data_IF_506128295219
#
_entry.id   IF_506128295219
#
_cell.length_a   1.000
_cell.length_b   1.000
_cell.length_c   1.000
_cell.angle_alpha   90.00
_cell.angle_beta   90.00
_cell.angle_gamma   90.00
#
_symmetry.space_group_name_H-M   'P 1'
#
loop_
_entity.id
_entity.type
_entity.pdbx_description
1 polymer ?
#
# COMPACT_ATOMS: atom_id res chain seq x y z
N UNK A 1 -14.06 -26.56 27.67
CA UNK A 1 -12.88 -26.43 26.36
C UNK A 1 -12.94 -24.79 26.36
N UNK A 2 -12.34 -23.91 26.96
CA UNK A 2 -11.66 -22.71 26.32
C UNK A 2 -11.18 -22.88 25.31
N UNK A 3 -11.77 -22.08 24.33
CA UNK A 3 -11.34 -21.60 22.83
C UNK A 3 -10.27 -20.34 22.98
N UNK A 4 -8.83 -21.08 22.80
CA UNK A 4 -7.97 -19.81 23.02
C UNK A 4 -8.13 -19.31 21.63
N UNK A 5 -8.44 -18.06 22.53
CA UNK A 5 -8.44 -16.92 21.33
C UNK A 5 -7.60 -16.96 21.00
N UNK A 6 -7.25 -16.63 19.12
CA UNK A 6 -6.11 -16.85 18.29
C UNK A 6 -5.74 -15.63 18.25
N UNK A 7 -4.74 -15.63 18.82
CA UNK A 7 -4.06 -14.32 18.90
C UNK A 7 -3.44 -13.86 16.84
N UNK A 8 -3.99 -12.80 16.86
CA UNK A 8 -3.67 -12.30 15.29
C UNK A 8 -2.52 -11.91 14.84
N UNK A 9 -1.97 -12.53 14.18
CA UNK A 9 -0.02 -12.02 13.82
C UNK A 9 -0.11 -10.72 13.57
N UNK A 10 0.98 -9.64 13.60
CA UNK A 10 1.38 -8.70 13.48
C UNK A 10 2.21 -8.02 12.06
N UNK A 11 1.38 -7.31 11.25
CA UNK A 11 2.67 -6.97 10.40
C UNK A 11 3.70 -5.99 10.54
N UNK A 12 4.63 -5.86 9.72
CA UNK A 12 5.89 -5.07 10.23
C UNK A 12 5.66 -4.50 8.97
N UNK A 13 6.14 -3.12 8.88
CA UNK A 13 6.36 -2.18 7.41
C UNK A 13 7.83 -1.79 8.28
N UNK A 14 8.78 -1.49 7.21
CA UNK A 14 10.03 -1.10 7.49
C UNK A 14 9.95 0.50 6.51
N UNK A 15 9.85 1.27 6.69
CA UNK A 15 10.83 2.57 5.85
C UNK A 15 11.50 2.69 5.45
N UNK A 16 11.98 2.89 4.22
CA UNK A 16 13.23 2.86 3.53
C UNK A 16 13.44 4.34 2.80
N UNK A 17 13.79 5.35 3.53
CA UNK A 17 13.52 6.85 3.26
C UNK A 17 14.56 7.29 2.04
N UNK A 18 15.56 5.82 1.27
CA UNK A 18 16.39 6.29 0.16
C UNK A 18 15.38 6.57 -1.20
N UNK A 19 15.85 7.90 -1.88
CA UNK A 19 15.59 7.94 -3.30
C UNK A 19 16.83 8.64 -4.09
N UNK A 20 16.86 8.07 -5.46
CA UNK A 20 18.16 8.30 -6.16
C UNK A 20 17.61 10.21 -6.65
N UNK A 21 15.90 10.22 -6.94
CA UNK A 21 15.61 11.59 -6.90
C UNK A 21 14.20 11.53 -6.44
N UNK A 22 13.61 12.62 -6.07
CA UNK A 22 12.19 12.28 -5.50
C UNK A 22 11.23 13.18 -6.70
N UNK A 23 10.17 12.07 -7.08
CA UNK A 23 8.91 12.71 -7.97
C UNK A 23 8.22 13.90 -7.38
N UNK A 24 7.93 14.76 -8.36
CA UNK A 24 7.36 16.10 -7.92
C UNK A 24 6.25 15.93 -7.59
N UNK A 25 4.90 14.85 -7.80
CA UNK A 25 3.81 14.48 -7.02
C UNK A 25 4.18 14.04 -5.46
N UNK A 26 5.27 13.43 -5.11
CA UNK A 26 5.42 12.61 -3.99
C UNK A 26 5.59 13.13 -3.09
N UNK A 27 4.69 12.90 -1.43
CA UNK A 27 4.30 13.41 -1.16
C UNK A 27 5.33 12.46 0.49
N UNK A 28 5.32 11.09 0.29
CA UNK A 28 6.36 10.50 1.43
C UNK A 28 7.48 11.05 1.71
N UNK A 29 7.88 10.62 2.93
CA UNK A 29 9.29 11.10 3.30
C UNK A 29 10.54 10.20 2.79
N UNK A 30 11.03 11.46 1.64
CA UNK A 30 12.67 10.76 1.34
C UNK A 30 13.59 11.54 1.35
N UNK A 31 15.16 10.93 1.49
CA UNK A 31 15.89 12.29 1.48
C UNK A 31 16.86 11.60 0.15
N UNK A 32 18.12 12.11 -0.31
CA UNK A 32 18.64 11.49 -1.26
C UNK A 32 19.73 10.65 -0.53
N UNK A 33 20.01 9.57 -2.06
CA UNK A 33 20.95 8.52 -1.75
C UNK A 33 22.37 9.08 -1.10
N UNK A 34 22.81 8.14 -0.16
CA UNK A 34 24.29 8.35 0.30
C UNK A 34 24.42 7.22 1.21
N UNK A 35 24.96 6.46 0.29
CA UNK A 35 25.72 4.69 1.30
C UNK A 35 26.36 4.78 2.55
N UNK A 36 27.21 6.17 3.28
CA UNK A 36 27.19 6.11 4.50
C UNK A 36 26.25 6.52 5.68
N UNK A 37 24.94 6.76 4.75
CA UNK A 37 23.74 6.94 5.59
C UNK A 37 22.93 5.80 5.43
N UNK A 38 23.11 4.89 4.42
CA UNK A 38 22.04 3.94 4.82
C UNK A 38 22.69 2.74 5.74
N UNK A 39 23.97 2.72 6.01
CA UNK A 39 24.47 1.80 6.92
C UNK A 39 24.22 1.87 7.93
N UNK A 40 24.16 3.36 8.98
CA UNK A 40 23.68 3.69 9.70
C UNK A 40 22.32 3.70 9.88
N UNK A 41 21.86 3.85 9.54
CA UNK A 41 21.11 3.85 8.98
C UNK A 41 19.94 2.36 9.51
N UNK A 42 20.55 1.60 8.79
CA UNK A 42 20.23 -0.16 8.44
C UNK A 42 20.56 -0.57 10.25
N UNK A 43 21.72 -0.16 10.90
CA UNK A 43 21.84 -0.78 12.12
C UNK A 43 20.84 0.17 12.93
N UNK A 44 20.23 1.02 12.93
CA UNK A 44 19.22 1.87 13.24
C UNK A 44 18.01 1.10 13.31
N UNK A 45 17.60 0.37 12.48
CA UNK A 45 16.42 0.22 12.18
C UNK A 45 16.65 -1.32 12.37
N UNK A 46 17.42 -2.17 12.68
CA UNK A 46 18.00 -3.67 13.56
C UNK A 46 17.76 -3.31 15.10
N UNK A 47 18.18 -2.00 15.47
CA UNK A 47 18.07 -1.85 17.04
C UNK A 47 16.95 -1.54 17.23
N UNK A 48 16.35 -1.22 16.38
CA UNK A 48 14.44 -0.91 17.00
C UNK A 48 13.74 -2.17 16.91
N UNK A 49 14.14 -3.08 15.71
CA UNK A 49 13.38 -4.75 15.64
C UNK A 49 13.66 -4.76 17.09
N UNK A 50 14.58 -5.30 17.36
CA UNK A 50 15.43 -5.69 18.69
C UNK A 50 14.74 -5.24 19.99
N UNK A 51 14.41 -3.46 20.11
CA UNK A 51 13.73 -3.23 21.00
C UNK A 51 12.29 -3.29 21.23
N UNK A 52 11.75 -3.35 20.25
CA UNK A 52 10.28 -3.85 20.11
C UNK A 52 10.00 -5.15 20.20
N UNK A 53 10.95 -6.04 19.88
CA UNK A 53 10.57 -7.71 20.02
C UNK A 53 10.57 -8.04 21.43
N UNK A 54 11.24 -7.11 22.32
CA UNK A 54 10.65 -7.12 24.27
C UNK A 54 9.50 -6.66 24.20
N UNK A 55 9.00 -6.20 23.55
CA UNK A 55 7.13 -5.26 23.83
C UNK A 55 5.90 -6.05 23.30
N UNK A 56 6.53 -6.72 21.72
CA UNK A 56 5.89 -7.49 21.36
C UNK A 56 6.14 -9.63 20.98
N UNK A 57 4.97 -10.17 21.57
CA UNK A 57 5.25 -11.57 21.35
C UNK A 57 4.52 -12.45 20.77
N UNK A 58 3.88 -11.27 19.75
CA UNK A 58 2.86 -11.70 18.58
C UNK A 58 3.64 -12.27 17.62
N UNK A 59 3.58 -13.31 16.77
CA UNK A 59 3.79 -13.97 15.72
C UNK A 59 3.82 -13.14 14.46
N UNK A 60 4.75 -13.22 13.72
CA UNK A 60 4.87 -12.01 12.25
C UNK A 60 4.10 -12.71 11.03
N UNK A 61 3.33 -12.26 10.03
CA UNK A 61 3.01 -12.80 9.24
C UNK A 61 2.94 -11.90 7.91
N UNK A 62 3.02 -10.79 7.93
CA UNK A 62 3.66 -9.88 6.76
C UNK A 62 5.30 -9.01 7.34
N UNK A 63 5.75 -8.60 6.43
CA UNK A 63 6.94 -7.75 6.30
C UNK A 63 6.85 -6.70 5.04
N UNK A 64 6.32 -5.80 5.09
CA UNK A 64 6.43 -4.77 4.28
C UNK A 64 7.40 -3.96 4.07
N UNK A 65 8.51 -3.64 2.90
CA UNK A 65 9.62 -2.45 2.93
C UNK A 65 9.18 -1.51 1.60
N UNK A 66 8.73 -0.27 2.23
CA UNK A 66 8.07 0.79 1.42
C UNK A 66 8.90 1.86 2.09
N UNK A 67 7.80 3.01 0.89
CA UNK A 67 8.55 4.21 1.25
C UNK A 67 9.41 5.05 0.15
N UNK A 68 10.33 5.43 0.29
CA UNK A 68 11.15 6.29 -1.18
C UNK A 68 11.70 5.15 -1.87
N UNK A 69 12.35 4.23 -2.01
CA UNK A 69 12.42 3.27 -3.04
C UNK A 69 13.85 1.71 -2.06
N UNK A 70 13.11 1.35 -1.67
CA UNK A 70 13.69 0.21 -1.08
C UNK A 70 15.05 -0.31 -1.57
N UNK A 71 14.62 -0.84 -3.03
CA UNK A 71 15.25 -1.89 -3.66
C UNK A 71 16.98 -1.04 -3.37
N UNK A 72 17.09 0.73 -3.19
CA UNK A 72 18.23 1.46 -3.19
C UNK A 72 19.16 1.16 -2.38
N UNK A 73 18.60 0.54 -0.21
CA UNK A 73 19.94 0.34 0.34
C UNK A 73 20.21 -1.05 -0.02
N UNK A 74 19.98 -1.96 -1.14
CA UNK A 74 20.91 -3.07 -1.85
C UNK A 74 20.70 -4.37 -0.59
N UNK A 75 20.82 -5.49 -1.51
CA UNK A 75 20.65 -6.61 -1.14
C UNK A 75 21.31 -7.44 -0.12
N UNK A 76 22.26 -6.69 0.67
CA UNK A 76 23.13 -7.49 1.85
C UNK A 76 22.17 -6.05 2.86
N UNK A 77 21.69 -5.28 3.11
CA UNK A 77 20.83 -4.19 3.40
C UNK A 77 19.52 -4.87 4.59
N UNK A 78 18.64 -4.95 2.88
CA UNK A 78 17.69 -5.80 3.20
C UNK A 78 17.78 -7.43 4.30
N UNK A 79 18.92 -7.77 3.60
CA UNK A 79 19.18 -9.56 4.48
C UNK A 79 19.26 -9.15 5.71
N UNK A 80 19.98 -8.07 6.16
CA UNK A 80 20.73 -7.94 7.57
C UNK A 80 18.91 -7.56 8.12
N UNK A 81 18.39 -7.07 7.64
CA UNK A 81 17.28 -6.34 8.53
C UNK A 81 16.23 -7.82 8.58
N UNK A 82 15.82 -8.52 7.79
CA UNK A 82 15.19 -9.69 7.64
C UNK A 82 15.83 -10.42 8.46
N UNK A 83 17.32 -10.71 8.83
CA UNK A 83 17.43 -12.08 9.59
C UNK A 83 17.66 -11.38 10.96
N UNK A 84 17.46 -9.80 11.34
CA UNK A 84 16.95 -9.65 12.78
C UNK A 84 15.87 -9.77 13.07
N UNK A 85 14.64 -9.49 12.14
CA UNK A 85 13.46 -9.75 12.24
C UNK A 85 13.27 -11.53 12.26
N UNK A 86 13.51 -12.16 11.53
CA UNK A 86 13.68 -13.60 11.98
C UNK A 86 14.14 -13.67 13.33
N UNK A 87 15.91 -13.15 13.80
CA UNK A 87 16.05 -13.46 15.09
C UNK A 87 15.08 -13.58 16.60
N UNK A 88 14.85 -12.03 16.17
CA UNK A 88 13.81 -11.91 17.68
C UNK A 88 12.12 -11.98 17.54
N UNK A 89 11.64 -12.28 16.26
CA UNK A 89 10.00 -12.34 16.10
C UNK A 89 9.45 -13.91 15.88
N UNK A 90 8.74 -14.55 15.79
CA UNK A 90 8.67 -16.11 15.57
C UNK A 90 7.22 -15.10 14.23
N UNK A 91 8.80 -15.88 12.53
CA UNK A 91 7.60 -16.02 11.80
C UNK A 91 6.70 -16.90 11.30
N UNK A 92 5.61 -16.66 10.57
CA UNK A 92 4.29 -17.47 10.11
C UNK A 92 3.95 -17.64 8.96
N UNK A 93 4.52 -17.73 7.74
CA UNK A 93 4.95 -17.98 6.63
C UNK A 93 4.44 -16.43 5.96
N UNK A 94 5.58 -15.59 6.27
CA UNK A 94 5.26 -13.93 5.88
C UNK A 94 4.95 -14.13 4.56
N UNK A 95 4.25 -13.31 4.13
CA UNK A 95 4.46 -12.11 2.81
C UNK A 95 5.50 -11.36 2.75
N UNK A 96 6.40 -11.37 2.35
CA UNK A 96 7.68 -10.51 1.92
C UNK A 96 7.40 -9.56 1.34
N UNK A 97 7.24 -8.52 1.62
CA UNK A 97 6.95 -7.89 0.01
C UNK A 97 8.59 -6.55 0.14
N UNK A 98 8.74 -5.82 -1.02
CA UNK A 98 9.41 -4.91 -1.27
C UNK A 98 8.92 -4.30 -2.46
N UNK A 99 8.88 -2.79 -2.14
CA UNK A 99 8.69 -1.88 -3.34
C UNK A 99 10.11 -1.60 -4.61
N UNK A 100 9.98 -1.79 -5.47
CA UNK A 100 11.07 -1.45 -6.22
C UNK A 100 10.65 0.14 -7.85
N UNK A 101 11.19 0.52 -8.27
CA UNK A 101 11.56 1.10 -9.63
C UNK A 101 11.78 0.44 -10.63
N UNK A 102 11.62 0.12 -11.75
CA UNK A 102 11.85 -0.35 -12.80
C UNK A 102 13.16 1.01 -12.92
N UNK A 103 14.38 0.55 -13.29
CA UNK A 103 15.77 1.27 -13.62
C UNK A 103 16.41 0.72 -15.05
N UNK A 104 17.21 1.65 -15.85
CA UNK A 104 17.89 1.46 -16.55
C UNK A 104 19.12 0.61 -15.95
N UNK A 105 19.32 -0.65 -16.91
CA UNK A 105 20.89 -1.50 -16.88
C UNK A 105 21.05 -1.64 -15.61
N UNK A 106 20.54 -1.59 -14.42
CA UNK A 106 20.73 -2.10 -13.56
C UNK A 106 19.91 -3.29 -12.75
N UNK A 107 19.65 -4.48 -12.62
CA UNK A 107 18.81 -5.49 -11.85
C UNK A 107 19.32 -6.23 -10.89
N UNK A 108 18.46 -5.89 -9.72
CA UNK A 108 19.01 -6.61 -8.69
C UNK A 108 18.79 -8.43 -8.90
N UNK A 109 19.82 -8.99 -8.00
CA UNK A 109 19.89 -9.71 -7.97
C UNK A 109 17.99 -10.86 -7.68
N UNK A 110 17.11 -11.35 -7.78
CA UNK A 110 16.05 -11.89 -7.66
C UNK A 110 16.64 -13.09 -7.16
N UNK A 111 17.45 -13.73 -7.37
CA UNK A 111 17.66 -15.42 -6.73
C UNK A 111 17.88 -14.84 -5.73
N UNK A 112 19.20 -14.07 -5.29
CA UNK A 112 18.94 -13.34 -3.89
C UNK A 112 18.32 -12.87 -3.26
N UNK A 113 17.16 -12.37 -3.56
CA UNK A 113 16.37 -11.65 -3.33
C UNK A 113 15.15 -12.47 -2.62
N UNK A 114 14.93 -13.80 -3.26
CA UNK A 114 13.95 -14.90 -3.03
C UNK A 114 14.88 -15.55 -2.50
N UNK A 115 16.17 -16.04 -2.15
CA UNK A 115 16.72 -16.82 -1.51
C UNK A 115 16.75 -16.35 0.22
N UNK A 116 16.37 -14.86 0.74
CA UNK A 116 16.43 -14.41 1.79
C UNK A 116 15.12 -14.09 2.15
N UNK A 117 14.36 -15.05 1.42
CA UNK A 117 12.70 -14.76 2.00
C UNK A 117 11.44 -13.50 1.14
N UNK A 118 12.19 -12.91 0.42
CA UNK A 118 11.24 -11.85 -0.35
C UNK A 118 10.56 -12.50 -1.65
N UNK A 119 9.20 -12.70 -1.29
CA UNK A 119 8.22 -13.64 -2.23
C UNK A 119 7.31 -12.65 -2.92
N UNK A 120 7.15 -11.21 -2.43
CA UNK A 120 5.95 -10.05 -3.34
C UNK A 120 6.79 -9.17 -3.79
N UNK A 121 6.51 -8.43 -4.65
CA UNK A 121 7.05 -7.35 -5.02
C UNK A 121 5.93 -6.27 -5.63
N UNK A 122 6.22 -4.82 -5.30
CA UNK A 122 5.55 -3.94 -6.08
C UNK A 122 6.71 -3.46 -6.42
N UNK A 123 6.06 -2.73 -8.37
CA UNK A 123 6.74 -2.21 -9.02
C UNK A 123 5.85 -0.89 -9.34
N UNK A 124 6.96 -0.08 -9.72
CA UNK A 124 6.51 1.48 -9.53
C UNK A 124 6.49 2.12 -11.30
N UNK A 125 5.13 1.34 -12.05
CA UNK A 125 5.84 1.55 -13.39
C UNK A 125 4.74 2.80 -13.33
N UNK A 126 3.95 3.39 -13.00
CA UNK A 126 3.16 4.44 -13.25
C UNK A 126 2.35 4.44 -14.45
N UNK A 127 2.89 4.33 -15.66
CA UNK A 127 2.06 4.41 -17.47
C UNK A 127 2.71 3.72 -17.81
N UNK A 128 2.62 3.45 -18.93
CA UNK A 128 3.60 2.92 -20.08
C UNK A 128 4.02 4.18 -21.27
N UNK A 129 3.01 5.09 -21.04
CA UNK A 129 2.95 6.49 -21.85
C UNK A 129 4.84 7.21 -21.71
N UNK A 130 5.49 7.59 -22.15
CA UNK A 130 6.97 8.31 -22.41
C UNK A 130 6.59 9.57 -21.63
N UNK A 131 5.60 10.92 -22.43
CA UNK A 131 5.19 12.07 -22.24
C UNK A 131 4.60 12.06 -20.49
N UNK A 132 3.85 10.95 -20.21
CA UNK A 132 3.41 10.82 -19.02
C UNK A 132 4.33 10.25 -17.36
N UNK A 133 5.55 9.78 -18.11
CA UNK A 133 6.38 9.34 -17.59
C UNK A 133 7.26 10.45 -17.45
N UNK A 134 7.42 11.23 -18.20
CA UNK A 134 8.74 12.31 -18.30
C UNK A 134 7.72 13.07 -17.26
N UNK A 135 6.38 13.38 -17.67
CA UNK A 135 5.68 14.24 -16.59
C UNK A 135 6.14 14.19 -14.99
N UNK A 136 5.19 12.78 -14.84
CA UNK A 136 5.56 12.41 -13.47
C UNK A 136 7.05 12.47 -12.93
N UNK A 137 8.56 12.82 -13.81
CA UNK A 137 9.74 12.77 -13.20
C UNK A 137 10.33 11.26 -13.25
N UNK A 138 9.64 10.46 -14.07
CA UNK A 138 10.21 9.12 -14.09
C UNK A 138 11.44 8.66 -15.23
N UNK A 139 12.03 7.91 -15.15
CA UNK A 139 13.36 8.15 -16.01
C UNK A 139 13.59 6.59 -16.57
N UNK A 140 12.37 5.48 -16.15
CA UNK A 140 12.41 4.49 -17.25
C UNK A 140 10.98 4.34 -18.09
N UNK A 141 11.04 3.14 -18.57
CA UNK A 141 10.09 3.19 -19.84
C UNK A 141 9.13 1.77 -19.70
N UNK A 142 8.50 1.57 -20.51
CA UNK A 142 7.57 0.10 -20.27
C UNK A 142 8.73 -1.16 -20.40
N UNK A 143 9.56 -1.01 -21.11
CA UNK A 143 10.43 -2.19 -21.42
C UNK A 143 11.62 -2.83 -20.25
N UNK A 144 11.60 -1.68 -19.69
CA UNK A 144 12.61 -1.85 -18.63
C UNK A 144 11.70 -2.48 -17.18
N UNK A 145 10.36 -2.17 -16.78
CA UNK A 145 9.90 -2.92 -16.71
C UNK A 145 9.24 -4.51 -16.36
N UNK A 146 9.19 -4.51 -18.15
CA UNK A 146 8.98 -6.23 -18.91
C UNK A 146 10.32 -6.95 -18.51
N UNK A 147 11.34 -6.35 -18.51
CA UNK A 147 12.69 -7.11 -18.30
C UNK A 147 12.75 -7.13 -16.52
N UNK A 148 12.61 -6.45 -15.89
CA UNK A 148 12.35 -6.72 -14.38
C UNK A 148 11.87 -7.84 -14.19
N UNK A 149 10.12 -7.75 -14.45
CA UNK A 149 9.04 -8.11 -14.13
C UNK A 149 9.26 -9.98 -14.50
N UNK A 150 10.25 -10.17 -15.88
CA UNK A 150 10.77 -11.15 -16.18
C UNK A 150 11.82 -11.71 -15.33
N UNK A 151 13.12 -11.28 -15.08
CA UNK A 151 13.53 -11.37 -14.25
C UNK A 151 13.66 -11.93 -12.84
N UNK A 152 12.61 -11.38 -11.94
CA UNK A 152 11.86 -11.74 -10.99
C UNK A 152 10.86 -13.25 -11.33
N UNK A 153 10.36 -13.50 -12.32
CA UNK A 153 9.10 -14.68 -12.80
C UNK A 153 10.61 -15.70 -12.97
N UNK A 154 11.54 -15.53 -13.51
CA UNK A 154 12.92 -16.63 -13.33
C UNK A 154 13.13 -16.88 -12.56
N UNK A 155 13.51 -15.87 -11.11
CA UNK A 155 13.79 -16.28 -10.18
C UNK A 155 12.96 -17.03 -9.17
N UNK A 156 11.69 -17.12 -9.52
CA UNK A 156 10.70 -18.04 -8.82
C UNK A 156 10.05 -16.73 -7.73
N UNK A 157 9.94 -15.65 -8.33
CA UNK A 157 9.26 -14.34 -7.70
C UNK A 157 7.83 -14.00 -8.88
N UNK A 158 6.65 -14.55 -8.44
CA UNK A 158 5.80 -14.38 -9.13
C UNK A 158 4.57 -13.74 -8.57
N UNK A 159 5.12 -13.60 -7.20
CA UNK A 159 3.38 -12.39 -6.73
C UNK A 159 4.29 -11.04 -6.74
N UNK A 160 3.36 -10.29 -8.01
CA UNK A 160 3.63 -9.24 -8.54
C UNK A 160 2.92 -8.35 -8.52
N UNK A 161 2.62 -7.06 -8.14
CA UNK A 161 2.35 -5.58 -8.45
C UNK A 161 2.76 -5.13 -9.04
N UNK A 162 1.74 -4.39 -10.10
CA UNK A 162 2.18 -2.96 -10.93
C UNK A 162 1.54 -2.11 -10.78
N UNK A 163 1.91 -0.86 -9.88
CA UNK A 163 1.38 0.55 -9.38
C UNK A 163 1.36 1.20 -10.91
N UNK A 164 0.41 1.12 -11.17
CA UNK A 164 -0.32 2.66 -11.77
C UNK A 164 -1.14 3.90 -11.22
N UNK A 165 -0.93 4.87 -12.15
CA UNK A 165 -1.13 6.18 -11.72
C UNK A 165 -2.46 6.60 -12.81
N UNK A 166 -3.77 7.24 -11.94
CA UNK A 166 -4.75 7.27 -13.09
C UNK A 166 -4.97 8.62 -12.21
N UNK A 167 -5.47 9.24 -14.04
CA UNK A 167 -5.91 11.14 -13.44
C UNK A 167 -4.47 11.64 -13.94
N UNK A 168 -3.49 11.49 -14.51
CA UNK A 168 -1.97 11.98 -14.30
C UNK A 168 -2.38 13.15 -15.76
N UNK A 169 -1.10 13.99 -15.48
CA UNK A 169 -0.97 14.88 -16.95
C UNK A 169 -1.19 14.29 -18.25
N UNK A 170 -1.49 14.37 -19.33
CA UNK A 170 -1.37 13.97 -20.26
C UNK A 170 -2.29 12.36 -20.89
N UNK A 171 -2.73 11.76 -19.80
CA UNK A 171 -3.28 10.67 -19.41
C UNK A 171 -4.60 10.50 -20.74
N UNK A 172 -4.88 9.46 -21.35
CA UNK A 172 -5.64 9.09 -22.24
C UNK A 172 -6.32 8.01 -21.84
N UNK A 173 -7.35 7.33 -22.33
CA UNK A 173 -8.23 6.23 -22.12
C UNK A 173 -7.17 5.22 -22.95
N UNK A 174 -6.52 5.83 -23.83
CA UNK A 174 -5.66 4.63 -24.59
C UNK A 174 -4.12 4.22 -24.00
N UNK A 175 -3.85 5.02 -23.33
CA UNK A 175 -2.54 5.16 -22.59
C UNK A 175 -2.37 4.26 -21.49
N UNK A 176 -3.99 4.94 -21.12
CA UNK A 176 -4.26 4.09 -19.10
C UNK A 176 -4.45 2.70 -19.84
N UNK A 177 -5.10 2.28 -20.80
CA UNK A 177 -6.12 0.86 -21.61
C UNK A 177 -4.41 0.16 -21.64
N UNK A 178 -3.36 0.56 -22.73
CA UNK A 178 -2.20 0.01 -22.65
C UNK A 178 -1.25 0.00 -21.89
N UNK A 179 -1.67 0.64 -20.99
CA UNK A 179 -0.37 0.45 -19.35
C UNK A 179 -1.08 -0.98 -18.39
N UNK A 180 -2.59 -1.44 -18.31
CA UNK A 180 -3.02 -2.15 -17.71
C UNK A 180 -2.72 -3.57 -18.83
N UNK A 181 -3.32 -3.37 -20.73
CA UNK A 181 -2.59 -4.44 -21.28
C UNK A 181 -1.40 -4.89 -20.95
N UNK A 182 -0.08 -4.31 -20.09
CA UNK A 182 1.05 -4.65 -19.80
C UNK A 182 1.44 -5.21 -18.95
N UNK A 183 0.45 -4.84 -18.00
CA UNK A 183 0.09 -5.79 -16.90
C UNK A 183 -0.67 -7.14 -17.17
N UNK A 184 -1.85 -7.51 -17.80
CA UNK A 184 -1.88 -8.44 -18.34
C UNK A 184 -1.12 -9.45 -19.04
N UNK A 185 -0.13 -8.90 -20.09
CA UNK A 185 0.48 -9.38 -20.77
C UNK A 185 2.29 -9.79 -20.27
N UNK A 186 2.13 -9.35 -18.91
CA UNK A 186 2.99 -9.88 -18.23
C UNK A 186 2.65 -10.58 -17.29
N UNK A 187 1.74 -11.22 -16.70
CA UNK A 187 1.42 -12.41 -16.35
C UNK A 187 1.30 -11.75 -14.80
N UNK A 188 1.16 -10.65 -14.47
CA UNK A 188 1.50 -9.94 -12.95
C UNK A 188 -0.06 -10.50 -12.02
N UNK A 189 0.34 -10.65 -10.71
CA UNK A 189 -0.88 -10.99 -9.81
C UNK A 189 -2.02 -10.13 -9.59
N UNK A 190 -1.45 -9.01 -9.40
CA UNK A 190 -1.95 -8.06 -8.53
C UNK A 190 -1.40 -6.58 -9.44
N UNK A 191 -2.55 -5.41 -8.95
CA UNK A 191 -2.77 -4.26 -9.69
C UNK A 191 -3.31 -2.76 -8.64
N UNK A 192 -2.21 -1.95 -8.20
CA UNK A 192 -2.52 -0.93 -7.67
C UNK A 192 -2.74 0.14 -8.72
N UNK A 193 -4.29 1.31 -8.15
CA UNK A 193 -4.29 1.23 -9.23
C UNK A 193 -5.03 3.27 -8.63
N UNK A 194 -3.96 4.34 -8.14
CA UNK A 194 -3.98 5.23 -7.55
C UNK A 194 -4.52 6.40 -8.50
N UNK A 195 -5.93 6.64 -8.08
CA UNK A 195 -5.56 8.19 -8.60
C UNK A 195 -4.63 9.18 -7.88
N UNK A 196 -4.48 10.59 -9.10
CA UNK A 196 -3.10 11.04 -8.73
C UNK A 196 -3.82 12.06 -7.71
N UNK A 197 -3.19 12.48 -6.87
CA UNK A 197 -3.28 13.36 -5.60
C UNK A 197 -2.55 14.15 -5.55
N UNK A 198 -2.54 15.69 -5.52
CA UNK A 198 -1.55 16.57 -5.43
C UNK A 198 -1.82 17.14 -4.13
N UNK A 199 -0.67 17.04 -3.45
CA UNK A 199 -0.09 17.41 -2.25
C UNK A 199 -0.09 18.57 -1.35
N UNK A 200 -0.37 19.55 -1.09
CA UNK A 200 0.33 20.51 -0.50
C UNK A 200 1.81 19.53 -0.18
N UNK A 201 2.90 20.66 -0.32
CA UNK A 201 4.65 20.68 -0.27
C UNK A 201 4.89 19.93 -1.21
N UNK A 202 4.60 19.32 -2.53
CA UNK A 202 4.85 19.04 -3.43
C UNK A 202 5.32 19.87 -4.41
N UNK A 203 6.24 19.13 -5.53
CA UNK A 203 6.34 20.20 -6.55
C UNK A 203 5.28 20.31 -7.48
N UNK A 204 4.38 19.34 -7.53
CA UNK A 204 3.29 19.28 -8.57
C UNK A 204 1.86 20.66 -7.47
N UNK A 205 1.98 21.01 -6.57
CA UNK A 205 1.42 21.36 -5.62
C UNK A 205 1.82 23.18 -6.59
N UNK A 206 2.47 23.14 -6.46
CA UNK A 206 3.45 24.68 -6.83
C UNK A 206 3.20 25.11 -8.19
N UNK A 207 2.84 24.29 -9.02
CA UNK A 207 2.58 24.31 -10.79
C UNK A 207 1.14 23.55 -10.94
N UNK A 208 0.39 23.39 -10.52
CA UNK A 208 -0.91 22.47 -10.64
C UNK A 208 -1.50 23.44 -11.91
N UNK A 209 -1.72 24.77 -11.76
CA UNK A 209 -2.56 25.89 -12.43
C UNK A 209 -1.61 25.10 -14.36
N UNK A 210 -0.40 24.73 -14.13
CA UNK A 210 0.12 24.65 -15.39
C UNK A 210 0.40 23.08 -16.04
N UNK A 211 -0.15 22.26 -15.05
CA UNK A 211 0.01 20.54 -15.10
C UNK A 211 -1.52 20.46 -15.97
N UNK A 212 -1.69 19.40 -17.51
CA UNK A 212 -2.60 19.39 -18.13
C UNK A 212 -3.37 18.35 -17.56
N UNK A 213 -4.16 18.39 -16.75
CA UNK A 213 -5.17 17.44 -15.71
C UNK A 213 -6.46 17.25 -16.04
N UNK A 214 -6.90 15.96 -16.66
CA UNK A 214 -8.03 15.99 -16.70
C UNK A 214 -9.00 16.91 -15.93
N UNK A 215 -10.06 16.80 -16.33
CA UNK A 215 -11.14 17.51 -15.82
C UNK A 215 -11.29 16.34 -14.69
N UNK A 216 -12.99 16.83 -13.95
CA UNK A 216 -13.43 15.95 -12.56
C UNK A 216 -14.26 15.05 -13.63
N UNK A 217 -15.07 15.01 -14.67
CA UNK A 217 -15.64 14.09 -15.61
C UNK A 217 -14.59 13.22 -16.19
N UNK A 218 -13.85 13.68 -16.94
CA UNK A 218 -12.45 12.87 -17.44
C UNK A 218 -12.01 11.77 -16.53
N UNK A 219 -11.62 12.64 -14.94
CA UNK A 219 -11.28 12.22 -13.84
C UNK A 219 -11.75 10.54 -13.68
N UNK A 220 -13.48 10.90 -13.54
CA UNK A 220 -14.33 9.88 -13.00
C UNK A 220 -14.32 8.82 -14.19
N UNK A 221 -14.33 8.90 -15.90
CA UNK A 221 -14.45 8.46 -16.99
C UNK A 221 -12.92 7.39 -16.92
N UNK A 222 -11.94 8.14 -17.01
CA UNK A 222 -10.26 7.44 -16.58
C UNK A 222 -10.89 6.33 -15.28
N UNK A 223 -11.45 6.68 -14.22
CA UNK A 223 -10.88 5.87 -13.11
C UNK A 223 -12.20 4.76 -13.63
N UNK A 224 -13.09 4.62 -13.26
CA UNK A 224 -13.72 3.63 -14.34
C UNK A 224 -13.44 2.71 -15.31
N UNK A 225 -12.76 3.35 -16.72
CA UNK A 225 -12.63 2.90 -17.38
C UNK A 225 -11.27 1.62 -17.09
N UNK A 226 -10.51 2.67 -15.74
CA UNK A 226 -9.86 1.29 -15.35
C UNK A 226 -9.97 -0.12 -14.69
N UNK A 227 -11.27 0.55 -13.91
CA UNK A 227 -12.06 -0.72 -13.21
C UNK A 227 -12.40 -1.41 -13.97
N UNK A 228 -13.25 -1.48 -15.43
CA UNK A 228 -13.94 -2.50 -16.04
C UNK A 228 -12.63 -2.75 -17.07
N UNK A 229 -11.66 -2.30 -17.13
CA UNK A 229 -10.43 -2.74 -18.07
C UNK A 229 -10.08 -4.10 -17.47
N UNK A 230 -9.07 -3.54 -15.88
CA UNK A 230 -9.18 -4.78 -15.24
C UNK A 230 -9.67 -5.96 -14.68
N UNK A 231 -11.11 -5.55 -14.48
CA UNK A 231 -11.86 -6.72 -14.48
C UNK A 231 -12.21 -7.56 -15.37
N UNK A 232 -12.32 -6.72 -16.67
CA UNK A 232 -12.40 -7.72 -17.99
C UNK A 232 -11.02 -8.62 -18.65
N UNK A 233 -9.55 -8.69 -17.60
CA UNK A 233 -8.28 -9.23 -17.59
C UNK A 233 -8.22 -10.00 -16.05
N UNK A 234 -9.15 -10.10 -15.40
CA UNK A 234 -9.90 -10.93 -14.41
C UNK A 234 -9.11 -10.52 -13.24
N UNK A 235 -8.82 -9.29 -12.99
CA UNK A 235 -8.27 -8.83 -11.50
C UNK A 235 -9.65 -7.79 -11.05
N UNK A 236 -9.79 -8.43 -10.07
CA UNK A 236 -11.06 -8.13 -9.37
C UNK A 236 -10.41 -6.95 -8.16
N UNK A 237 -11.25 -5.93 -8.08
CA UNK A 237 -11.30 -5.23 -7.01
C UNK A 237 -11.10 -5.13 -5.59
N UNK A 238 -10.24 -5.57 -4.63
CA UNK A 238 -11.09 -5.83 -3.31
C UNK A 238 -10.73 -4.61 -2.59
N UNK A 239 -9.90 -3.15 -2.77
CA UNK A 239 -10.22 -2.43 -2.08
C UNK A 239 -10.13 -0.83 -2.91
N UNK A 240 -10.15 0.28 -2.66
CA UNK A 240 -10.50 0.95 -3.15
C UNK A 240 -9.33 1.73 -4.19
N UNK A 241 -8.19 0.90 -3.96
CA UNK A 241 -6.72 1.13 -5.49
C UNK A 241 -6.42 0.14 -5.76
N UNK A 242 -6.54 -1.41 -5.19
CA UNK A 242 -6.07 -2.21 -5.49
C UNK A 242 -7.11 -3.59 -5.81
N UNK A 243 -6.14 -4.29 -6.99
CA UNK A 243 -6.92 -5.33 -8.02
C UNK A 243 -5.91 -5.91 -7.81
N UNK A 244 -6.47 -7.63 -7.66
CA UNK A 244 -5.85 -8.82 -7.55
C UNK A 244 -6.40 -10.05 -8.60
N UNK A 245 -5.58 -11.03 -9.03
CA UNK A 245 -6.18 -12.34 -9.41
C UNK A 245 -6.73 -13.14 -7.43
N UNK A 246 -7.50 -14.22 -7.77
CA UNK A 246 -8.10 -14.29 -6.31
C UNK A 246 -6.78 -15.54 -5.48
N UNK A 247 -6.85 -14.76 -4.87
CA UNK A 247 -6.00 -15.08 -3.54
C UNK A 247 -4.52 -14.68 -3.26
N UNK A 248 -4.41 -13.04 -4.00
CA UNK A 248 -3.65 -12.41 -4.37
C UNK A 248 -3.30 -11.12 -3.78
N UNK A 249 -4.42 -10.90 -3.12
CA UNK A 249 -4.46 -9.36 -2.34
C UNK A 249 -3.30 -9.77 -1.37
N UNK A 250 -2.98 -8.15 -1.36
CA UNK A 250 -1.70 -7.67 -0.01
C UNK A 250 -1.92 -8.25 0.77
N UNK A 251 -1.86 -8.66 1.24
CA UNK A 251 -1.63 -9.36 3.31
C UNK A 251 -1.66 -8.46 4.11
N UNK A 252 -0.22 -7.18 3.62
CA UNK A 252 0.46 -6.09 4.26
C UNK A 252 -0.60 -4.88 4.49
N UNK A 253 -1.20 -5.01 3.42
CA UNK A 253 -2.18 -3.86 3.13
C UNK A 253 -3.88 -3.79 3.71
N UNK A 254 -3.94 -5.58 4.04
CA UNK A 254 -5.06 -5.40 4.34
C UNK A 254 -5.05 -5.87 5.66
N UNK A 255 -4.18 -5.56 6.49
CA UNK A 255 -4.25 -5.63 8.01
C UNK A 255 -4.65 -3.88 8.05
N UNK A 256 -4.13 -2.91 7.31
CA UNK A 256 -4.62 -1.64 7.45
C UNK A 256 -6.18 -1.84 7.35
N UNK A 257 -6.83 -1.75 6.44
CA UNK A 257 -8.26 -2.06 6.14
C UNK A 257 -8.88 -2.91 7.17
N UNK A 258 -8.24 -3.81 7.45
CA UNK A 258 -9.03 -4.40 8.83
C UNK A 258 -9.03 -3.86 10.30
N UNK A 259 -8.16 -2.88 10.17
CA UNK A 259 -7.75 -2.27 11.62
C UNK A 259 -7.43 -3.49 12.41
N UNK A 260 -5.63 -4.20 11.65
CA UNK A 260 -5.27 -5.39 12.00
C UNK A 260 -4.32 -4.55 13.19
N UNK A 261 -3.21 -5.13 13.60
CA UNK A 261 -2.14 -4.74 14.81
C UNK A 261 -0.70 -4.48 13.31
N UNK A 262 -0.28 -3.41 13.48
CA UNK A 262 0.86 -3.99 12.52
C UNK A 262 1.71 -2.54 13.51
N UNK A 263 3.43 -3.06 13.57
CA UNK A 263 4.28 -2.29 13.67
C UNK A 263 4.94 -1.66 12.02
N UNK A 264 5.41 -0.33 12.80
CA UNK A 264 5.96 0.58 11.33
C UNK A 264 7.37 0.99 12.48
N UNK A 265 8.74 0.79 11.06
CA UNK A 265 9.91 1.26 11.38
C UNK A 265 10.36 1.79 10.78
N UNK A 266 11.18 2.82 10.93
CA UNK A 266 11.34 4.10 10.52
C UNK A 266 11.03 5.80 10.16
N UNK A 267 11.86 6.39 9.89
CA UNK A 267 11.14 7.83 10.09
C UNK A 267 9.44 7.91 9.22
N UNK A 268 8.52 8.85 9.57
CA UNK A 268 7.77 8.71 8.93
C UNK A 268 6.48 7.52 9.15
N UNK A 269 7.43 6.62 9.62
CA UNK A 269 6.31 5.18 10.02
C UNK A 269 5.36 5.23 10.80
N UNK A 270 4.01 4.76 10.70
CA UNK A 270 3.12 4.66 11.72
C UNK A 270 2.59 2.90 12.00
N UNK A 271 2.11 3.33 13.51
CA UNK A 271 1.85 1.93 13.71
C UNK A 271 0.27 1.47 14.49
N UNK A 272 0.00 0.62 15.11
CA UNK A 272 -1.55 0.83 15.19
C UNK A 272 -1.25 -0.75 16.22
N UNK A 273 -0.86 -0.73 17.43
CA UNK A 273 -0.58 -1.47 18.75
C UNK A 273 -1.39 -1.53 20.03
N UNK A 274 -2.13 -2.51 20.16
CA UNK A 274 -2.98 -2.71 22.12
C UNK A 274 -3.79 -1.01 21.83
N UNK A 275 -4.50 -0.93 20.62
CA UNK A 275 -5.33 0.23 20.83
C UNK A 275 -4.76 1.18 20.40
N UNK A 276 -3.57 1.32 19.88
CA UNK A 276 -2.56 2.80 20.19
C UNK A 276 -2.05 3.05 18.75
N UNK A 277 -2.19 4.19 18.57
CA UNK A 277 -1.43 4.93 17.22
C UNK A 277 -0.25 5.48 17.58
N UNK A 278 0.79 5.68 16.93
CA UNK A 278 2.31 6.43 17.18
C UNK A 278 2.69 6.09 16.16
N UNK A 279 3.81 7.05 15.40
CA UNK A 279 4.72 6.85 14.85
C UNK A 279 5.91 7.73 15.07
N UNK A 280 6.90 7.58 14.47
CA UNK A 280 8.25 8.14 14.25
C UNK A 280 8.11 9.27 13.69
N UNK A 281 8.82 10.29 13.99
CA UNK A 281 9.32 11.46 13.06
C UNK A 281 9.39 11.77 12.48
N UNK A 282 9.36 12.66 11.37
CA UNK A 282 9.52 12.80 9.87
C UNK A 282 11.00 13.47 9.58
N UNK A 283 11.59 12.68 10.07
CA UNK A 283 13.41 12.82 10.37
C UNK A 283 14.07 11.61 10.39
N UNK A 284 14.91 11.49 9.80
CA UNK A 284 16.29 10.32 9.89
C UNK A 284 17.08 10.39 10.50
N UNK A 285 17.21 11.45 10.95
CA UNK A 285 18.54 12.07 12.08
C UNK A 285 17.78 11.77 13.27
N UNK A 286 16.83 12.14 13.66
CA UNK A 286 15.82 11.68 14.81
C UNK A 286 15.89 10.33 15.08
N UNK A 287 15.30 10.13 13.65
CA UNK A 287 15.03 8.73 13.90
C UNK A 287 16.73 7.36 14.38
N UNK A 288 17.60 7.72 13.58
CA UNK A 288 18.86 7.41 14.13
C UNK A 288 19.44 7.23 15.41
N UNK A 289 19.23 8.93 15.73
CA UNK A 289 19.91 9.16 16.87
C UNK A 289 19.22 8.91 18.62
N UNK A 290 18.00 8.95 18.17
CA UNK A 290 16.66 9.10 19.29
C UNK A 290 15.88 7.56 19.29
N UNK A 291 15.35 7.20 18.41
CA UNK A 291 14.43 5.67 17.77
C UNK A 291 13.31 6.26 18.72
N UNK A 292 12.71 7.43 18.78
CA UNK A 292 12.07 7.92 19.96
C UNK A 292 10.32 7.91 18.99
N UNK A 293 9.35 7.18 19.59
CA UNK A 293 8.38 7.08 19.40
C UNK A 293 7.13 8.44 19.70
N UNK A 294 6.41 9.14 18.74
CA UNK A 294 5.57 9.90 19.38
C UNK A 294 3.82 9.50 19.10
N UNK A 295 3.22 9.45 20.41
CA UNK A 295 1.96 9.08 20.28
C UNK A 295 0.88 9.91 19.77
N UNK A 296 -0.17 9.28 18.82
CA UNK A 296 -1.12 10.19 17.76
C UNK A 296 -2.59 10.18 18.98
N UNK A 297 -3.05 8.46 19.03
CA UNK A 297 -4.26 8.45 19.20
C UNK A 297 -4.75 7.22 19.72
N UNK A 298 -6.04 7.12 20.24
CA UNK A 298 -6.33 6.08 20.59
C UNK A 298 -6.85 5.71 19.26
N UNK A 299 -6.91 3.75 18.56
CA UNK A 299 -7.75 3.50 17.64
C UNK A 299 -8.01 2.09 17.59
N UNK A 300 -8.85 1.36 17.04
CA UNK A 300 -9.47 0.32 16.65
C UNK A 300 -10.86 0.43 17.54
N UNK A 301 -11.82 1.49 17.14
CA UNK A 301 -13.08 1.43 18.11
C UNK A 301 -14.12 1.38 16.54
N UNK A 302 -14.96 1.14 16.96
CA UNK A 302 -16.37 1.04 16.06
C UNK A 302 -16.21 1.83 14.80
N UNK A 303 -16.07 3.14 15.11
CA UNK A 303 -15.85 4.36 13.82
C UNK A 303 -14.76 4.09 13.12
N UNK A 304 -13.52 3.54 13.97
CA UNK A 304 -12.26 3.65 12.87
C UNK A 304 -12.62 2.67 12.24
N UNK A 305 -12.84 1.33 12.72
CA UNK A 305 -12.95 0.01 12.02
C UNK A 305 -14.05 0.43 10.48
N UNK A 306 -15.37 0.92 10.95
CA UNK A 306 -16.28 1.38 9.73
C UNK A 306 -14.98 2.44 9.05
N UNK A 307 -14.82 3.27 9.42
CA UNK A 307 -13.97 3.97 8.24
C UNK A 307 -13.34 2.99 6.92
N UNK A 308 -12.80 2.19 7.83
CA UNK A 308 -11.35 1.46 7.14
C UNK A 308 -12.45 0.48 6.37
N UNK A 309 -12.81 -0.43 6.97
CA UNK A 309 -13.72 -1.32 6.18
C UNK A 309 -14.65 -1.18 5.30
N UNK A 310 -15.43 0.31 5.07
CA UNK A 310 -16.13 1.00 4.35
C UNK A 310 -14.74 0.96 2.81
N UNK A 311 -13.43 1.39 3.13
CA UNK A 311 -12.73 1.07 1.62
C UNK A 311 -12.04 -0.33 1.14
N UNK A 312 -12.93 -1.13 1.49
CA UNK A 312 -13.03 -2.44 0.83
C UNK A 312 -14.02 -3.11 0.16
N UNK A 313 -14.09 -3.11 -0.81
CA UNK A 313 -14.88 -4.06 -1.59
C UNK A 313 -15.88 -4.84 -0.89
N UNK A 314 -15.92 -5.61 0.14
CA UNK A 314 -16.77 -6.14 0.97
C UNK A 314 -17.27 -5.63 2.30
N UNK A 315 -16.87 -3.92 2.31
CA UNK A 315 -17.53 -3.32 3.68
C UNK A 315 -17.68 -3.58 5.00
N UNK A 316 -18.70 -3.79 5.18
CA UNK A 316 -19.10 -3.49 6.63
C UNK A 316 -20.21 -5.05 6.51
N UNK A 317 -19.34 -6.08 7.28
CA UNK A 317 -20.45 -7.32 7.10
C UNK A 317 -20.77 -7.35 8.58
N UNK A 318 -21.82 -7.84 9.15
CA UNK A 318 -22.63 -8.41 10.36
C UNK A 318 -21.12 -9.37 10.88
N UNK A 319 -20.93 -10.45 10.21
CA UNK A 319 -19.99 -11.53 10.38
C UNK A 319 -19.03 -11.24 11.39
N UNK A 320 -18.28 -10.33 10.53
CA UNK A 320 -16.82 -9.68 11.05
C UNK A 320 -17.10 -8.46 12.12
N UNK A 321 -17.80 -8.44 11.88
CA UNK A 321 -17.92 -7.05 13.01
C UNK A 321 -18.40 -7.81 14.21
N UNK A 322 -19.27 -8.44 14.37
CA UNK A 322 -19.48 -9.12 15.57
C UNK A 322 -18.57 -9.60 16.37
N UNK A 323 -17.75 -10.58 15.19
CA UNK A 323 -16.15 -11.23 15.46
C UNK A 323 -15.92 -10.30 16.48
N UNK A 324 -15.57 -9.08 16.32
CA UNK A 324 -15.01 -8.01 16.63
C UNK A 324 -15.02 -7.13 17.83
N UNK A 325 -16.55 -6.95 17.72
CA UNK A 325 -16.78 -6.15 18.55
C UNK A 325 -17.73 -6.72 19.43
N UNK A 326 -18.29 -8.24 19.13
CA UNK A 326 -19.08 -8.24 20.11
C UNK A 326 -20.83 -7.76 19.98
N UNK A 327 -21.26 -7.48 18.74
CA UNK A 327 -22.71 -6.44 18.29
C UNK A 327 -22.64 -6.43 17.07
N UNK A 328 -23.51 -6.08 16.66
CA UNK A 328 -24.02 -6.10 15.10
C UNK A 328 -23.53 -4.84 14.49
N UNK A 329 -23.59 -4.78 13.21
CA UNK A 329 -23.22 -2.49 12.65
C UNK A 329 -24.71 -2.33 13.39
N UNK A 330 -24.02 -0.99 13.72
CA UNK A 330 -25.19 -0.09 14.15
C UNK A 330 -26.44 0.20 13.07
N UNK A 331 -27.56 0.25 13.65
CA UNK A 331 -28.80 0.63 12.98
C UNK A 331 -28.89 1.47 12.03
N UNK A 332 -28.77 2.63 13.21
CA UNK A 332 -28.29 4.12 12.87
C UNK A 332 -26.91 4.11 10.96
N UNK A 333 -26.75 3.37 11.04
CA UNK A 333 -25.32 3.23 9.54
C UNK A 333 -26.33 2.95 8.70
N UNK A 334 -27.22 1.33 8.83
CA UNK A 334 -28.39 1.13 7.73
C UNK A 334 -29.00 2.01 7.38
N UNK A 335 -29.56 2.71 8.48
CA UNK A 335 -30.55 4.01 8.14
C UNK A 335 -29.92 5.18 7.57
N UNK A 336 -29.05 4.88 7.53
CA UNK A 336 -28.25 6.27 6.51
C UNK A 336 -27.79 5.68 5.11
N UNK A 337 -27.30 4.73 5.19
CA UNK A 337 -26.78 3.78 4.23
C UNK A 337 -28.16 3.70 2.98
N UNK A 338 -29.24 3.25 3.80
CA UNK A 338 -30.68 2.92 2.52
C UNK A 338 -30.81 4.47 2.11
N UNK A 339 -30.37 5.45 2.35
CA UNK A 339 -31.03 6.40 2.06
C UNK A 339 -29.75 6.70 0.28
N UNK A 340 -28.78 5.73 0.00
CA UNK A 340 -27.98 5.87 -1.16
C UNK A 340 -28.63 4.59 -1.69
N UNK A 341 -29.12 3.91 -1.54
CA UNK A 341 -29.46 2.70 -2.13
C UNK A 341 -29.72 2.68 -3.77
N UNK A 342 -30.48 3.52 -4.06
CA UNK A 342 -30.92 3.90 -5.45
C UNK A 342 -29.80 4.73 -6.42
N UNK A 343 -28.63 5.47 -5.69
CA UNK A 343 -27.70 5.94 -6.40
C UNK A 343 -27.30 5.09 -7.32
N UNK A 344 -27.31 3.74 -7.19
CA UNK A 344 -25.95 2.95 -6.93
C UNK A 344 -24.57 3.04 -6.88
N UNK A 345 -24.36 4.05 -5.68
CA UNK A 345 -23.26 4.48 -4.78
C UNK A 345 -23.10 3.34 -3.79
N UNK A 346 -23.85 2.56 -3.29
CA UNK A 346 -24.00 1.68 -2.10
C UNK A 346 -24.88 0.21 -2.51
N UNK A 347 -24.40 -0.36 -2.38
CA UNK A 347 -24.88 -1.80 -1.71
C UNK A 347 -25.21 -1.84 0.01
N UNK A 348 -26.32 -1.86 -0.32
CA UNK A 348 -26.70 -2.27 1.53
C UNK A 348 -27.82 -3.57 1.42
N UNK A 349 -27.23 -4.63 2.00
CA UNK A 349 -28.58 -5.86 2.28
C UNK A 349 -28.44 -5.70 4.13
N UNK A 350 -29.11 -6.81 4.79
CA UNK A 350 -29.56 -7.05 5.73
C UNK A 350 -28.53 -7.45 6.83
N UNK A 351 -27.51 -7.70 6.04
CA UNK A 351 -26.03 -7.90 6.81
C UNK A 351 -24.63 -7.67 6.47
N UNK A 352 -24.56 -6.53 5.18
CA UNK A 352 -23.61 -5.90 4.49
C UNK A 352 -24.03 -4.60 4.38
N UNK A 353 -22.75 -3.10 4.16
CA UNK A 353 -22.67 -2.25 3.59
C UNK A 353 -21.76 -1.88 2.38
N UNK A 354 -22.08 -1.77 1.64
CA UNK A 354 -20.58 -2.60 0.85
C UNK A 354 -20.66 -1.09 -0.27
N UNK A 355 -19.33 0.09 -0.56
CA UNK A 355 -19.55 1.18 -1.43
C UNK A 355 -19.20 -0.16 -2.84
N UNK A 356 -20.18 0.75 -3.92
CA UNK A 356 -19.88 0.21 -4.97
C UNK A 356 -18.16 1.02 -5.74
N UNK A 357 -17.81 0.50 -7.38
CA UNK A 357 -17.02 0.92 -7.84
C UNK A 357 -16.94 2.75 -8.10
N UNK A 358 -18.73 3.42 -8.54
CA UNK A 358 -19.07 4.84 -8.38
C UNK A 358 -18.84 5.15 -7.12
N UNK A 359 -19.29 4.24 -5.65
CA UNK A 359 -19.42 4.78 -4.63
C UNK A 359 -17.81 5.04 -4.02
N UNK A 360 -17.05 4.82 -4.37
CA UNK A 360 -15.25 4.57 -4.16
C UNK A 360 -15.34 6.20 -4.54
N UNK A 361 -15.66 6.53 -5.51
CA UNK A 361 -14.99 8.17 -6.21
C UNK A 361 -15.58 9.15 -5.21
N UNK A 362 -16.42 8.86 -4.74
CA UNK A 362 -17.05 10.02 -3.81
C UNK A 362 -17.10 9.32 -2.06
N UNK A 363 -16.07 8.30 -1.89
CA UNK A 363 -15.77 7.30 -0.55
C UNK A 363 -16.20 8.58 1.01
N UNK A 364 -15.25 9.57 0.84
CA UNK A 364 -14.94 10.10 2.15
C UNK A 364 -16.20 10.84 2.12
N UNK A 365 -17.60 11.74 1.05
CA UNK A 365 -18.62 11.89 1.80
C UNK A 365 -19.64 10.96 2.42
N UNK A 366 -19.45 9.59 1.62
CA UNK A 366 -20.42 8.29 1.94
C UNK A 366 -20.08 8.12 3.27
N UNK A 367 -18.32 7.64 3.74
CA UNK A 367 -17.96 7.20 4.59
C UNK A 367 -18.69 8.02 5.91
N UNK A 368 -17.96 9.46 5.59
CA UNK A 368 -18.52 10.22 7.05
C UNK A 368 -19.81 10.56 6.87
N UNK A 369 -20.66 10.45 6.19
CA UNK A 369 -22.39 10.57 6.30
C UNK A 369 -22.78 9.22 6.87
N UNK A 370 -22.39 8.18 6.60
CA UNK A 370 -22.74 6.87 7.14
C UNK A 370 -22.81 6.68 8.74
N UNK A 371 -21.29 7.11 9.40
CA UNK A 371 -20.20 6.82 10.33
C UNK A 371 -20.83 7.65 11.27
N UNK A 372 -21.22 9.18 10.72
CA UNK A 372 -20.80 10.30 11.56
C UNK A 372 -22.16 10.66 11.62
#
# INVERSE_FOLDING_TARGET
>A
METKKKVSAIGIYIHIPFCEKKCPYCDFYSVANNESLMDIYTNAVCLSIKNWSKKITKEVDTIYFGGGTPSLIGETRLNKIIQTIAKYFILKNPEITIEINPTKGKLLDFSYLKSIGINRLSVGLQSTNKDELKTLGRNHNANDAKILISSAQKAGIDNISLDLMIAIPLQTDKSLKASIELCKNSNVSHVSAYMLKIEPGTPFYNYKSTLKLPNEEDTVHLYLTACETLEKYGYKQYEISNFSISNMESKHNLKYWNCDEYLGIGPSAHSFINKKRFYYSKSINTFINENKIIYDSQGGDITEYSMLRLRLNKGLENKEFNKKFSCNIPESYYAKALKYKNTGLIICTDNSIELTQKGFLVSNELIAEIIL
#
